data_IF_299864194525
#
_entry.id   IF_299864194525
#
_cell.length_a   1.000
_cell.length_b   1.000
_cell.length_c   1.000
_cell.angle_alpha   90.00
_cell.angle_beta   90.00
_cell.angle_gamma   90.00
#
_symmetry.space_group_name_H-M   'P 1'
#
loop_
_entity.id
_entity.type
_entity.pdbx_description
1 polymer ?
#
# COMPACT_ATOMS: atom_id res chain seq x y z
N UNK A 1 -17.53 -10.97 17.93
CA UNK A 1 -16.87 -11.56 17.21
C UNK A 1 -15.29 -11.15 16.90
N UNK A 2 -14.87 -10.10 16.79
CA UNK A 2 -12.98 -9.88 17.16
C UNK A 2 -12.76 -10.73 18.62
N UNK A 3 -13.27 -10.51 19.45
CA UNK A 3 -12.73 -11.15 21.18
C UNK A 3 -13.10 -12.60 21.03
N UNK A 4 -13.91 -12.87 20.29
CA UNK A 4 -14.31 -14.43 20.33
C UNK A 4 -13.60 -15.28 18.73
N UNK A 5 -13.60 -14.90 17.96
CA UNK A 5 -12.95 -15.57 16.95
C UNK A 5 -11.38 -15.22 16.52
N UNK A 6 -10.77 -13.65 17.16
CA UNK A 6 -9.34 -13.06 16.27
C UNK A 6 -8.89 -12.53 17.54
N UNK A 7 -9.41 -13.11 18.98
CA UNK A 7 -8.81 -12.99 19.79
C UNK A 7 -8.68 -11.42 20.44
N UNK A 8 -9.39 -10.91 20.10
CA UNK A 8 -9.23 -9.11 20.25
C UNK A 8 -8.87 -8.09 19.36
N UNK A 9 -8.10 -9.10 18.54
CA UNK A 9 -7.20 -8.29 17.19
C UNK A 9 -7.84 -8.23 16.07
N UNK A 10 -6.97 -7.36 15.42
CA UNK A 10 -8.05 -7.12 13.59
C UNK A 10 -7.20 -7.77 12.95
N UNK A 11 -8.06 -8.69 11.94
CA UNK A 11 -7.41 -9.74 11.04
C UNK A 11 -6.33 -8.76 9.92
N UNK A 12 -5.65 -9.12 9.14
CA UNK A 12 -4.79 -9.10 8.33
C UNK A 12 -4.91 -9.59 7.26
N UNK A 13 -6.42 -9.82 6.68
CA UNK A 13 -6.36 -10.08 5.44
C UNK A 13 -7.99 -10.20 5.02
N UNK A 14 -7.73 -9.94 4.42
CA UNK A 14 -9.02 -9.17 3.21
C UNK A 14 -10.18 -10.27 3.49
N UNK A 15 -10.09 -11.66 3.58
CA UNK A 15 -11.23 -12.19 3.93
C UNK A 15 -11.53 -12.40 5.30
N UNK A 16 -10.09 -12.27 5.57
CA UNK A 16 -10.61 -11.75 7.20
C UNK A 16 -11.56 -10.64 7.84
N UNK A 17 -11.42 -9.75 7.13
CA UNK A 17 -11.63 -8.20 7.63
C UNK A 17 -13.39 -8.45 6.22
N UNK A 18 -13.49 -8.91 5.63
CA UNK A 18 -14.84 -9.22 4.88
C UNK A 18 -15.80 -10.00 5.98
N UNK A 19 -15.17 -10.55 6.82
CA UNK A 19 -15.92 -11.56 7.53
C UNK A 19 -16.52 -10.72 8.99
N UNK A 20 -16.03 -9.48 9.22
CA UNK A 20 -16.67 -8.36 10.17
C UNK A 20 -17.75 -7.90 9.66
N UNK A 21 -19.08 -7.54 10.61
CA UNK A 21 -20.29 -7.32 10.20
C UNK A 21 -19.94 -5.99 9.54
N UNK A 22 -20.57 -5.43 8.34
CA UNK A 22 -20.71 -4.17 7.80
C UNK A 22 -19.09 -3.92 6.96
N UNK A 23 -18.23 -4.64 7.26
CA UNK A 23 -17.10 -4.25 6.19
C UNK A 23 -17.12 -5.60 4.81
N UNK A 24 -17.32 -4.48 3.76
CA UNK A 24 -18.00 -4.66 2.59
C UNK A 24 -16.63 -5.12 2.23
N UNK A 25 -16.36 -6.26 0.70
CA UNK A 25 -14.77 -6.04 0.16
C UNK A 25 -13.82 -4.59 -0.18
N UNK A 26 -14.40 -3.76 -0.12
CA UNK A 26 -14.23 -2.24 -0.50
C UNK A 26 -13.64 -2.12 0.84
N UNK A 27 -14.04 -1.78 1.76
CA UNK A 27 -14.15 -1.62 2.44
C UNK A 27 -12.21 -2.10 3.57
N UNK A 28 -12.78 -3.94 3.25
CA UNK A 28 -11.81 -4.91 3.81
C UNK A 28 -9.96 -3.76 2.94
N UNK A 29 -10.36 -3.89 1.62
CA UNK A 29 -8.84 -3.47 0.79
C UNK A 29 -8.91 -2.21 1.52
N UNK A 30 -9.24 -1.42 1.67
CA UNK A 30 -8.79 0.14 2.17
C UNK A 30 -8.56 -0.05 3.73
N UNK A 31 -8.47 -1.01 3.90
CA UNK A 31 -7.95 -1.02 5.48
C UNK A 31 -7.08 -1.37 5.67
N UNK A 32 -6.77 -2.80 4.46
CA UNK A 32 -5.98 -3.50 4.80
C UNK A 32 -4.55 -2.61 4.24
N UNK A 33 -5.09 -1.46 2.70
CA UNK A 33 -3.58 -0.62 2.16
C UNK A 33 -3.77 0.42 3.88
N UNK A 34 -4.77 0.87 4.53
CA UNK A 34 -4.78 2.13 5.69
C UNK A 34 -3.82 1.51 6.65
N UNK A 35 -4.07 0.18 7.29
CA UNK A 35 -3.41 -0.66 8.63
C UNK A 35 -2.43 -1.14 8.36
N UNK A 36 -2.22 -1.74 7.16
CA UNK A 36 -0.72 -3.08 6.88
C UNK A 36 -0.15 -2.24 5.41
N UNK A 37 -0.57 -0.85 5.45
CA UNK A 37 0.49 -0.40 4.47
C UNK A 37 1.09 -1.65 3.36
N UNK A 38 -0.19 -1.81 2.71
CA UNK A 38 0.10 -2.65 1.34
C UNK A 38 0.22 -1.53 0.36
N UNK A 39 1.40 -0.40 0.18
CA UNK A 39 1.73 0.27 -0.68
C UNK A 39 2.33 0.33 -1.91
N UNK A 40 0.62 -0.24 -2.75
CA UNK A 40 0.39 -0.67 -4.07
C UNK A 40 0.83 0.99 -4.67
N UNK A 41 0.53 1.98 -4.56
CA UNK A 41 0.37 3.42 -4.90
C UNK A 41 2.06 3.62 -5.16
N UNK A 42 2.79 3.47 -3.87
CA UNK A 42 4.59 3.13 -3.60
C UNK A 42 5.14 2.90 -4.97
N UNK A 43 4.20 1.31 -4.89
CA UNK A 43 5.68 -0.55 -5.27
C UNK A 43 5.17 0.43 -7.06
N UNK A 44 3.89 0.78 -7.13
CA UNK A 44 3.53 1.03 -9.01
C UNK A 44 4.34 2.15 -9.33
N UNK A 45 4.44 3.63 -8.61
CA UNK A 45 4.81 4.70 -9.31
C UNK A 45 6.35 4.58 -9.27
N UNK A 46 6.92 4.07 -8.06
CA UNK A 46 8.17 3.45 -8.01
C UNK A 46 9.16 2.95 -9.57
N UNK A 47 7.97 1.49 -9.72
CA UNK A 47 8.30 0.93 -10.71
C UNK A 47 8.29 1.76 -12.22
N UNK A 48 6.63 2.65 -12.63
CA UNK A 48 6.84 3.36 -13.75
C UNK A 48 7.80 4.25 -13.80
N UNK A 49 8.22 5.24 -12.56
CA UNK A 49 9.66 6.16 -12.63
C UNK A 49 10.67 5.66 -12.69
N UNK A 50 10.70 4.47 -12.75
CA UNK A 50 12.51 4.02 -12.56
C UNK A 50 13.21 3.74 -11.45
N UNK A 51 12.69 3.93 -10.27
CA UNK A 51 13.30 4.38 -9.30
C UNK A 51 13.50 3.00 -8.28
N UNK A 52 12.74 2.31 -8.80
CA UNK A 52 14.33 1.10 -8.72
C UNK A 52 14.53 0.40 -9.46
N UNK A 53 15.94 0.01 -9.57
CA UNK A 53 16.79 -0.37 -10.43
C UNK A 53 16.67 -1.64 -10.99
N UNK A 54 15.64 -2.42 -11.74
CA UNK A 54 15.46 -3.49 -12.75
C UNK A 54 14.13 -3.91 -12.45
N UNK A 55 13.30 -3.04 -11.96
CA UNK A 55 12.06 -3.33 -11.48
C UNK A 55 11.33 -4.72 -10.88
N UNK A 56 10.93 -3.98 -9.18
CA UNK A 56 10.54 -4.80 -8.30
C UNK A 56 9.04 -5.52 -8.62
N UNK A 57 9.05 -6.80 -8.02
CA UNK A 57 7.42 -7.50 -8.38
C UNK A 57 7.12 -7.17 -6.99
N UNK A 58 7.21 -7.29 -5.99
CA UNK A 58 6.70 -7.46 -4.88
C UNK A 58 7.05 -5.49 -3.90
N UNK A 59 5.88 -5.32 -3.19
CA UNK A 59 5.75 -3.81 -2.43
C UNK A 59 7.15 -3.99 -1.91
N UNK A 60 7.43 -5.04 -1.05
CA UNK A 60 9.14 -5.20 0.37
C UNK A 60 10.12 -5.10 -0.64
N UNK A 61 10.27 -5.50 -2.15
CA UNK A 61 11.37 -5.09 -3.13
C UNK A 61 11.58 -4.31 -2.99
N UNK A 62 10.06 -3.09 -3.29
CA UNK A 62 10.43 -1.76 -3.96
C UNK A 62 10.81 -0.90 -2.42
N UNK A 63 10.27 -1.63 -1.12
CA UNK A 63 10.52 -0.68 0.07
C UNK A 63 12.08 -1.14 0.14
N UNK A 64 12.87 -2.08 0.17
CA UNK A 64 14.24 -2.29 0.23
C UNK A 64 15.08 -1.06 -0.82
N UNK A 65 14.13 -1.38 -1.80
CA UNK A 65 15.27 -0.75 -3.26
C UNK A 65 15.25 1.08 -2.96
N UNK A 66 13.64 1.39 -2.49
CA UNK A 66 13.95 3.06 -1.89
C UNK A 66 14.70 3.33 -0.37
N UNK A 67 14.67 2.43 0.37
CA UNK A 67 15.48 2.51 1.47
C UNK A 67 17.14 2.67 1.34
N UNK A 68 17.51 2.13 0.30
CA UNK A 68 19.22 2.17 -0.09
C UNK A 68 19.50 3.30 -0.88
N UNK A 69 18.68 4.19 -1.14
CA UNK A 69 19.12 5.32 -1.76
C UNK A 69 18.40 6.70 -1.29
N UNK A 70 16.97 5.84 -0.73
CA UNK A 70 16.05 7.62 0.31
C UNK A 70 16.82 7.67 0.90
N UNK A 71 16.96 9.13 1.68
CA UNK A 71 16.95 9.47 2.70
C UNK A 71 15.90 9.63 3.86
N UNK A 72 16.13 8.91 5.17
CA UNK A 72 14.48 8.15 6.25
C UNK A 72 13.76 9.36 6.54
N UNK A 73 14.26 10.88 6.94
CA UNK A 73 13.60 11.95 7.01
C UNK A 73 12.58 12.02 5.84
N UNK A 74 12.88 12.24 4.87
CA UNK A 74 11.76 11.88 3.38
C UNK A 74 10.34 10.71 3.29
N UNK A 75 10.87 9.65 4.05
CA UNK A 75 9.86 8.16 3.76
C UNK A 75 8.61 8.84 3.90
N UNK A 76 7.91 9.86 4.77
CA UNK A 76 6.64 9.83 5.67
C UNK A 76 6.30 10.98 4.34
N UNK A 77 7.11 12.08 3.75
CA UNK A 77 6.69 12.84 3.21
C UNK A 77 6.30 12.67 1.77
N UNK A 78 7.29 11.46 0.99
CA UNK A 78 7.41 10.71 -0.08
C UNK A 78 6.15 9.74 -0.47
N UNK A 79 5.94 9.55 0.84
CA UNK A 79 4.60 7.92 0.72
C UNK A 79 2.98 9.03 0.59
N UNK A 80 3.11 10.46 1.26
CA UNK A 80 2.11 11.22 1.43
C UNK A 80 1.98 11.50 0.13
N UNK A 81 3.03 12.11 -1.18
CA UNK A 81 3.12 12.47 -2.28
C UNK A 81 2.55 11.61 -3.23
N UNK A 82 3.38 10.38 -3.23
CA UNK A 82 3.09 9.03 -4.14
C UNK A 82 1.88 9.18 -4.07
N UNK A 83 1.12 8.76 -2.74
CA UNK A 83 -0.49 8.31 -2.67
C UNK A 83 -1.17 9.56 -3.50
N UNK A 84 -0.86 10.61 -3.34
CA UNK A 84 -1.41 11.58 -3.84
C UNK A 84 -1.74 11.95 -5.38
N UNK A 85 -0.38 11.57 -5.58
CA UNK A 85 0.34 11.47 -7.18
C UNK A 85 -0.51 10.07 -7.86
N UNK A 86 -0.37 9.09 -7.28
CA UNK A 86 -0.99 8.45 -7.58
C UNK A 86 -2.69 7.83 -7.83
N UNK A 87 -3.33 9.36 -7.28
CA UNK A 87 -5.02 9.11 -7.38
C UNK A 87 -4.56 10.42 -8.29
N UNK A 88 -3.96 11.54 -8.22
CA UNK A 88 -5.03 12.35 -9.31
C UNK A 88 -3.97 12.26 -10.69
N UNK A 89 -2.74 11.61 -10.74
CA UNK A 89 -1.63 12.05 -11.68
C UNK A 89 -1.59 10.41 -12.41
N UNK A 90 -0.82 9.88 -11.54
CA UNK A 90 -0.64 8.28 -12.06
C UNK A 90 -1.41 7.38 -11.93
N UNK A 91 -2.90 7.66 -12.54
CA UNK A 91 -3.83 6.72 -12.06
C UNK A 91 -3.89 5.16 -12.63
N UNK A 92 -3.84 4.00 -11.87
CA UNK A 92 -4.37 2.62 -12.31
C UNK A 92 -4.29 2.60 -14.50
N UNK A 93 -5.13 3.26 -14.83
CA UNK A 93 -5.71 2.81 -16.12
C UNK A 93 -5.02 3.92 -16.97
N UNK A 94 -4.02 4.69 -16.72
CA UNK A 94 -3.26 5.49 -17.68
C UNK A 94 -1.73 5.81 -17.37
N UNK A 95 -1.22 6.42 -17.92
CA UNK A 95 0.22 6.24 -18.09
C UNK A 95 0.52 6.95 -17.18
N UNK A 96 2.05 7.81 -16.46
CA UNK A 96 2.27 8.77 -15.49
C UNK A 96 2.96 9.64 -16.15
N UNK A 97 1.53 10.67 -17.32
CA UNK A 97 2.39 11.76 -17.75
C UNK A 97 0.64 12.72 -17.72
#
# INVERSE_FOLDING_TARGET
MLQREFRGDIPNTVEGLVRLPGVGPKMAHLAMDIAWHQAWHVHRISNRLGWTRGGTKNPEETRKALEDWLPRDLWSEINWLLVGFGQQVCQSSAPCV
#
